data_IF_280465653201
#
_entry.id   IF_280465653201
#
_cell.length_a   1.000
_cell.length_b   1.000
_cell.length_c   1.000
_cell.angle_alpha   90.00
_cell.angle_beta   90.00
_cell.angle_gamma   90.00
#
_symmetry.space_group_name_H-M   'P 1'
#
loop_
_entity.id
_entity.type
_entity.pdbx_description
1 polymer ?
#
# COMPACT_ATOMS: atom_id res chain seq x y z
N UNK A 1 -10.50 25.48 -1.81
CA UNK A 1 -10.75 24.76 -2.77
C UNK A 1 -9.42 23.75 -2.93
N UNK A 2 -9.76 22.70 -2.86
CA UNK A 2 -8.44 20.98 -2.90
C UNK A 2 -7.95 21.52 -4.36
N UNK A 3 -7.03 21.78 -4.76
CA UNK A 3 -6.58 22.02 -5.88
C UNK A 3 -5.68 20.79 -6.36
N UNK A 4 -6.32 19.63 -7.67
CA UNK A 4 -5.55 18.70 -7.86
C UNK A 4 -4.42 18.58 -8.85
N UNK A 5 -4.31 19.24 -9.66
CA UNK A 5 -3.24 19.80 -10.35
C UNK A 5 -3.22 21.16 -10.97
N UNK A 6 -2.21 22.70 -10.94
CA UNK A 6 -2.20 23.60 -11.75
C UNK A 6 -3.50 24.47 -11.77
N UNK A 7 -4.09 25.01 -10.24
CA UNK A 7 -5.11 25.96 -10.40
C UNK A 7 -6.68 24.98 -10.69
N UNK A 8 -6.85 23.60 -11.20
CA UNK A 8 -7.85 23.20 -11.32
C UNK A 8 -8.69 22.34 -9.97
N UNK A 9 -9.96 22.48 -9.99
CA UNK A 9 -10.57 22.13 -8.31
C UNK A 9 -10.82 20.77 -9.30
N UNK A 10 -10.39 19.91 -7.49
CA UNK A 10 -10.98 18.38 -7.60
C UNK A 10 -11.99 18.02 -8.16
N UNK A 11 -12.87 17.54 -9.24
CA UNK A 11 -14.05 17.09 -9.70
C UNK A 11 -14.85 15.51 -9.49
N UNK A 12 -13.93 14.83 -9.96
CA UNK A 12 -14.03 13.45 -9.63
C UNK A 12 -12.61 12.43 -9.62
N UNK A 13 -12.54 11.20 -9.85
CA UNK A 13 -11.56 10.42 -9.95
C UNK A 13 -10.84 10.03 -11.36
N UNK A 14 -11.38 10.52 -12.04
CA UNK A 14 -11.28 10.14 -14.04
C UNK A 14 -10.46 11.62 -14.05
N UNK A 15 -10.07 12.13 -13.56
CA UNK A 15 -9.03 13.32 -13.44
C UNK A 15 -7.70 12.76 -14.53
N UNK A 16 -7.52 13.24 -15.19
CA UNK A 16 -6.05 12.43 -15.90
C UNK A 16 -5.34 12.24 -14.68
N UNK A 17 -4.94 13.45 -13.95
CA UNK A 17 -3.64 13.51 -13.06
C UNK A 17 -3.97 12.36 -12.04
N UNK A 18 -5.38 11.84 -11.59
CA UNK A 18 -5.74 10.69 -10.69
C UNK A 18 -5.06 9.39 -11.33
N UNK A 19 -5.67 9.27 -12.66
CA UNK A 19 -5.82 8.59 -13.62
C UNK A 19 -4.86 8.01 -13.93
N UNK A 20 -3.84 8.82 -14.49
CA UNK A 20 -2.13 8.09 -14.64
C UNK A 20 -1.94 7.73 -14.17
N UNK A 21 -2.01 8.13 -13.04
CA UNK A 21 -0.73 8.08 -11.43
C UNK A 21 -1.30 6.54 -10.70
N UNK A 22 -2.46 6.66 -10.42
CA UNK A 22 -3.30 5.79 -9.27
C UNK A 22 -3.89 4.54 -9.40
N UNK A 23 -4.71 4.52 -10.29
CA UNK A 23 -5.95 3.51 -10.84
C UNK A 23 -5.24 2.70 -11.29
N UNK A 24 -3.56 2.36 -11.45
CA UNK A 24 -3.01 0.70 -11.74
C UNK A 24 -3.17 0.20 -10.56
N UNK A 25 -3.24 0.51 -9.40
CA UNK A 25 -3.36 -0.16 -8.12
C UNK A 25 -4.22 -1.43 -7.97
N UNK A 26 -5.49 -1.28 -8.79
CA UNK A 26 -6.39 -2.12 -8.80
C UNK A 26 -6.35 -3.21 -9.54
N UNK A 27 -5.62 -2.96 -10.71
CA UNK A 27 -4.65 -3.74 -11.74
C UNK A 27 -3.74 -4.83 -11.37
N UNK A 28 -2.83 -3.94 -10.62
CA UNK A 28 -1.68 -4.62 -9.83
C UNK A 28 -2.35 -5.62 -8.62
N UNK A 29 -3.16 -5.48 -8.00
CA UNK A 29 -4.00 -6.21 -6.70
C UNK A 29 -4.29 -7.70 -7.58
N UNK A 30 -5.06 -7.26 -8.11
CA UNK A 30 -5.68 -8.38 -9.28
C UNK A 30 -4.86 -9.20 -9.70
N UNK A 31 -4.02 -8.84 -10.38
CA UNK A 31 -2.86 -9.51 -11.17
C UNK A 31 -1.79 -10.01 -10.03
N UNK A 32 -1.47 -9.43 -8.88
CA UNK A 32 -0.98 -9.94 -7.41
C UNK A 32 -2.01 -11.13 -6.37
N UNK A 33 -2.87 -10.89 -6.75
CA UNK A 33 -4.11 -12.39 -6.63
C UNK A 33 -3.40 -13.74 -7.05
N UNK A 34 -3.72 -13.61 -8.43
CA UNK A 34 -3.21 -14.56 -9.05
C UNK A 34 -1.68 -15.39 -9.03
N UNK A 35 -0.50 -14.06 -8.56
CA UNK A 35 0.96 -14.65 -8.82
C UNK A 35 1.01 -15.13 -7.30
N UNK A 36 0.05 -14.82 -6.34
CA UNK A 36 0.32 -14.93 -5.09
C UNK A 36 -0.52 -16.72 -4.85
N UNK A 37 -1.25 -17.05 -5.36
CA UNK A 37 -1.90 -17.88 -5.64
C UNK A 37 -2.10 -18.73 -4.44
N UNK A 38 -2.67 -17.71 -3.52
CA UNK A 38 -3.33 -18.56 -1.83
C UNK A 38 -3.71 -20.26 -2.10
N UNK A 39 -4.56 -20.47 -2.53
CA UNK A 39 -5.22 -21.58 -2.43
C UNK A 39 -4.17 -23.24 -2.61
N UNK A 40 -3.13 -22.55 -3.21
CA UNK A 40 -1.75 -23.51 -3.76
C UNK A 40 -0.91 -23.54 -1.76
N UNK A 41 -0.79 -22.54 -0.98
CA UNK A 41 -0.24 -23.04 0.42
C UNK A 41 -0.67 -23.59 0.76
N UNK A 42 0.29 -25.03 1.55
CA UNK A 42 0.09 -26.06 2.81
C UNK A 42 0.81 -25.29 3.45
N UNK A 43 0.68 -25.99 5.10
CA UNK A 43 1.61 -26.19 6.16
C UNK A 43 2.61 -26.66 5.88
N UNK A 44 3.01 -27.52 5.03
CA UNK A 44 4.05 -28.92 5.27
C UNK A 44 5.05 -28.37 4.08
N UNK A 45 4.91 -27.09 3.48
CA UNK A 45 5.69 -26.24 2.50
C UNK A 45 6.33 -25.06 3.17
N UNK A 46 6.17 -24.75 4.01
CA UNK A 46 6.61 -23.63 4.57
C UNK A 46 8.17 -24.18 4.98
N UNK A 47 9.18 -22.85 4.37
CA UNK A 47 10.37 -23.06 4.92
C UNK A 47 10.87 -23.59 3.20
N UNK A 48 10.12 -23.85 2.47
CA UNK A 48 10.59 -24.38 1.09
C UNK A 48 11.46 -23.17 -0.16
N UNK A 49 10.84 -22.06 0.62
CA UNK A 49 11.17 -20.93 -0.44
C UNK A 49 9.84 -20.57 -1.69
N UNK A 50 8.69 -21.39 -1.85
CA UNK A 50 7.78 -20.75 -2.45
C UNK A 50 7.42 -19.96 -2.64
N UNK A 51 6.63 -19.79 -0.83
CA UNK A 51 5.81 -18.25 -0.68
C UNK A 51 6.69 -17.27 -0.56
N UNK A 52 8.22 -17.08 -0.29
CA UNK A 52 8.54 -15.94 -0.23
C UNK A 52 9.11 -15.88 -1.90
N UNK A 53 9.32 -17.20 -2.62
CA UNK A 53 9.63 -16.47 -3.93
C UNK A 53 7.71 -16.18 -5.01
N UNK A 54 6.67 -16.51 -4.21
CA UNK A 54 5.41 -16.06 -4.73
C UNK A 54 5.40 -14.27 -4.44
N UNK A 55 5.81 -14.25 -2.79
CA UNK A 55 5.22 -12.32 -2.45
C UNK A 55 6.88 -11.53 -3.38
N UNK A 56 7.56 -12.01 -3.77
CA UNK A 56 8.63 -11.53 -4.37
C UNK A 56 8.27 -11.35 -5.95
N UNK A 57 7.79 -12.42 -6.68
CA UNK A 57 7.13 -11.87 -8.00
C UNK A 57 5.97 -10.98 -7.68
N UNK A 58 5.32 -10.59 -7.06
CA UNK A 58 4.10 -9.53 -6.84
C UNK A 58 4.60 -8.22 -6.60
N UNK A 59 6.17 -7.84 -6.22
CA UNK A 59 7.07 -6.71 -5.38
C UNK A 59 7.00 -6.77 -7.25
N UNK A 60 8.02 -7.46 -8.10
CA UNK A 60 8.31 -7.42 -9.36
C UNK A 60 7.26 -7.03 -10.76
N UNK A 61 5.87 -7.03 -10.16
CA UNK A 61 5.35 -7.54 -10.87
C UNK A 61 4.79 -6.01 -11.99
N UNK A 62 4.48 -6.38 -13.30
CA UNK A 62 4.37 -5.30 -14.11
C UNK A 62 2.54 -5.73 -14.72
N UNK A 63 1.83 -4.12 -14.87
CA UNK A 63 0.49 -4.60 -14.50
C UNK A 63 0.32 -3.42 -16.24
N UNK A 64 -0.86 -4.05 -17.49
CA UNK A 64 -1.17 -3.24 -18.14
C UNK A 64 -2.48 -2.46 -17.40
N UNK A 65 -2.36 -0.93 -17.99
CA UNK A 65 -3.87 -0.35 -17.52
C UNK A 65 -3.51 1.20 -18.32
N UNK A 66 -4.25 1.42 -18.82
CA UNK A 66 -4.67 2.27 -19.92
C UNK A 66 -3.78 2.20 -21.20
N UNK A 67 -3.84 1.05 -21.62
CA UNK A 67 -3.02 1.03 -22.58
C UNK A 67 -1.06 0.89 -22.26
N UNK A 68 -0.96 0.94 -21.39
CA UNK A 68 0.53 1.18 -20.84
C UNK A 68 0.74 0.21 -19.87
N UNK A 69 2.12 -0.19 -20.26
CA UNK A 69 2.93 -1.08 -18.89
C UNK A 69 3.46 -0.48 -18.05
N UNK A 70 2.92 -1.07 -16.79
CA UNK A 70 3.37 0.03 -15.38
C UNK A 70 4.08 -1.08 -14.03
N UNK A 71 5.52 -0.72 -14.27
CA UNK A 71 5.90 -1.36 -13.05
C UNK A 71 5.28 -1.24 -11.68
N UNK A 72 5.11 -2.27 -10.83
CA UNK A 72 4.74 -2.31 -9.26
C UNK A 72 6.00 -0.73 -8.61
N UNK A 73 5.45 0.08 -8.26
CA UNK A 73 6.06 1.67 -8.01
C UNK A 73 5.32 1.48 -6.55
N UNK A 74 4.25 0.66 -6.08
CA UNK A 74 4.28 0.49 -4.13
C UNK A 74 5.39 0.45 -3.38
N UNK A 75 6.59 -0.18 -3.70
CA UNK A 75 7.72 -0.85 -3.15
C UNK A 75 9.14 0.33 -4.03
N UNK A 76 9.92 0.50 -2.88
CA UNK A 76 11.46 0.97 -3.28
C UNK A 76 11.59 -0.55 -3.99
N UNK A 77 12.56 -0.47 -5.21
CA UNK A 77 12.85 -1.80 -6.03
C UNK A 77 13.93 -2.54 -5.04
N UNK A 78 14.54 -1.73 -4.43
CA UNK A 78 15.46 -2.40 -3.42
C UNK A 78 14.99 -2.79 -2.51
N UNK A 79 13.77 -3.04 -1.61
CA UNK A 79 12.89 -3.82 -0.85
C UNK A 79 13.22 -5.13 -1.67
N UNK A 80 13.04 -5.30 -2.86
CA UNK A 80 12.51 -6.87 -3.72
C UNK A 80 13.81 -7.03 -3.63
N UNK A 81 15.14 -6.69 -3.53
CA UNK A 81 16.35 -6.93 -3.59
C UNK A 81 17.31 -8.12 -2.48
N UNK A 82 16.39 -6.69 -0.70
CA UNK A 82 16.77 -7.14 0.01
C UNK A 82 15.89 -8.46 0.80
N UNK A 83 14.57 -8.37 0.34
CA UNK A 83 13.80 -9.36 0.56
C UNK A 83 14.41 -10.80 -0.07
N UNK A 84 14.83 -10.73 -1.34
CA UNK A 84 14.85 -12.16 -1.78
C UNK A 84 16.68 -12.72 -1.33
N UNK A 85 17.49 -12.23 -0.74
CA UNK A 85 18.78 -12.25 -0.49
C UNK A 85 18.83 -12.87 1.40
N UNK A 86 17.30 -12.72 1.69
CA UNK A 86 17.08 -13.08 3.34
C UNK A 86 17.59 -14.70 3.90
N UNK A 87 18.10 -15.29 4.64
CA UNK A 87 18.17 -16.15 5.20
C UNK A 87 17.11 -17.24 5.65
N UNK A 88 16.35 -16.63 6.71
CA UNK A 88 15.47 -16.60 7.44
C UNK A 88 13.96 -17.21 7.08
N UNK A 89 14.31 -17.91 5.65
CA UNK A 89 13.09 -18.43 4.81
C UNK A 89 12.11 -19.23 5.72
N UNK A 90 12.33 -19.72 5.96
CA UNK A 90 10.96 -20.55 7.11
C UNK A 90 10.51 -19.78 8.13
N UNK A 91 10.97 -19.01 8.98
CA UNK A 91 10.39 -18.01 9.96
C UNK A 91 9.90 -16.79 8.78
N UNK A 92 10.19 -16.59 7.64
CA UNK A 92 9.49 -15.88 6.96
C UNK A 92 8.16 -16.33 6.01
N UNK A 93 8.03 -17.30 5.53
CA UNK A 93 7.11 -17.99 5.17
C UNK A 93 6.08 -18.31 6.28
N UNK A 94 6.71 -18.65 7.41
CA UNK A 94 5.71 -18.80 8.57
C UNK A 94 4.95 -17.71 8.65
N UNK A 95 5.68 -16.71 8.97
CA UNK A 95 4.65 -15.02 9.01
C UNK A 95 3.66 -14.88 8.04
N UNK A 96 4.24 -15.17 6.60
CA UNK A 96 3.60 -14.59 5.86
C UNK A 96 2.34 -15.69 5.09
N UNK A 97 2.53 -17.13 5.61
CA UNK A 97 1.21 -17.97 6.03
C UNK A 97 0.16 -17.69 7.11
N UNK A 98 0.86 -17.12 8.19
CA UNK A 98 -0.18 -16.70 8.93
C UNK A 98 -0.92 -15.19 8.72
N UNK A 99 -0.14 -14.74 7.84
CA UNK A 99 -0.98 -13.34 7.64
C UNK A 99 -2.31 -14.00 6.31
N UNK A 100 -1.99 -14.96 5.37
CA UNK A 100 -2.63 -15.16 3.94
C UNK A 100 -3.86 -16.03 4.55
N UNK A 101 -2.74 -17.13 5.34
CA UNK A 101 -4.16 -18.26 5.33
C UNK A 101 -4.31 -18.66 7.22
N UNK A 102 -3.69 -18.43 8.01
CA UNK A 102 -4.26 -18.94 9.33
C UNK A 102 -4.81 -17.78 10.06
N UNK A 103 -4.80 -16.35 9.40
CA UNK A 103 -5.57 -15.21 9.70
C UNK A 103 -5.19 -14.82 11.25
N UNK A 104 -3.81 -15.25 11.80
CA UNK A 104 -3.76 -14.65 13.40
C UNK A 104 -3.80 -13.49 14.01
N UNK A 105 -4.46 -12.69 13.25
CA UNK A 105 -5.03 -11.48 13.82
C UNK A 105 -3.87 -10.13 13.34
N UNK A 106 -3.93 -9.18 13.07
CA UNK A 106 -2.95 -8.26 12.11
C UNK A 106 -1.90 -7.68 13.14
N UNK A 107 -2.35 -7.43 14.72
CA UNK A 107 -1.51 -6.70 15.46
C UNK A 107 0.09 -8.06 15.32
N UNK A 108 -0.73 -9.35 15.32
CA UNK A 108 0.36 -10.37 15.43
C UNK A 108 0.96 -10.40 14.61
N UNK A 109 0.39 -10.51 13.33
CA UNK A 109 0.95 -10.53 11.79
C UNK A 109 2.26 -9.46 11.76
N UNK A 110 1.45 -8.34 12.18
CA UNK A 110 2.57 -6.93 12.03
C UNK A 110 4.17 -7.14 12.90
N UNK A 111 3.71 -7.32 13.89
CA UNK A 111 5.08 -7.45 15.16
C UNK A 111 6.23 -8.68 14.25
N UNK A 112 5.34 -9.46 13.99
CA UNK A 112 6.01 -10.64 13.24
C UNK A 112 6.99 -9.96 12.21
N UNK A 113 6.41 -9.56 11.33
CA UNK A 113 7.44 -8.67 10.35
C UNK A 113 8.33 -7.43 10.75
N UNK A 114 7.56 -6.95 11.97
CA UNK A 114 9.18 -6.06 12.55
C UNK A 114 9.97 -6.97 12.94
N UNK A 115 9.90 -7.97 13.78
CA UNK A 115 10.95 -9.02 14.18
C UNK A 115 11.92 -9.46 13.50
N UNK A 116 11.01 -9.68 11.58
CA UNK A 116 11.71 -9.85 10.50
C UNK A 116 12.45 -8.88 10.18
N UNK A 117 12.41 -7.66 11.00
CA UNK A 117 12.83 -6.27 10.39
C UNK A 117 12.90 -5.58 8.88
N UNK A 118 11.24 -6.31 8.55
CA UNK A 118 10.70 -5.71 7.12
C UNK A 118 10.14 -4.21 7.30
N UNK A 119 11.05 -3.77 5.83
CA UNK A 119 10.57 -2.43 5.93
C UNK A 119 9.18 -1.60 6.26
N UNK A 120 9.20 -1.05 6.64
CA UNK A 120 7.32 -0.54 6.90
C UNK A 120 6.80 -0.48 5.80
N UNK A 121 6.68 -0.17 4.69
CA UNK A 121 6.04 -0.05 3.08
C UNK A 121 6.17 -1.43 2.73
N UNK A 122 7.07 -2.51 2.84
CA UNK A 122 6.65 -3.46 2.74
C UNK A 122 5.56 -4.62 2.92
N UNK A 123 5.88 -4.19 4.82
CA UNK A 123 4.93 -4.63 5.51
C UNK A 123 3.40 -4.15 5.17
N UNK A 124 2.77 -3.01 5.36
CA UNK A 124 2.09 -2.39 4.68
C UNK A 124 1.45 -2.75 3.06
N UNK A 125 2.10 -3.05 2.06
CA UNK A 125 2.15 -4.17 0.66
C UNK A 125 1.17 -5.04 1.02
N UNK A 126 2.35 -6.14 2.12
CA UNK A 126 1.89 -7.35 2.26
C UNK A 126 0.02 -7.41 2.92
N UNK A 127 -0.18 -6.35 3.69
CA UNK A 127 -1.69 -6.13 4.41
C UNK A 127 -2.69 -5.47 3.10
N UNK A 128 -2.22 -4.98 1.84
CA UNK A 128 -2.59 -4.34 1.07
C UNK A 128 -3.13 -5.54 0.05
N UNK A 129 -1.98 -6.52 0.07
CA UNK A 129 -2.32 -8.08 -0.81
C UNK A 129 -3.53 -8.71 -0.07
N UNK A 130 -3.48 -8.33 1.23
CA UNK A 130 -4.51 -9.51 1.91
C UNK A 130 -5.46 -9.05 1.60
N UNK A 131 -6.27 -7.62 1.57
CA UNK A 131 -7.12 -7.38 1.50
C UNK A 131 -7.04 -5.72 0.92
N UNK A 132 -7.43 -4.97 -0.45
CA UNK A 132 -6.84 -3.66 -0.54
C UNK A 132 -8.36 -3.13 -0.09
N UNK A 133 -9.31 -3.40 0.54
CA UNK A 133 -10.71 -2.71 0.72
C UNK A 133 -10.36 -2.73 2.32
N UNK A 134 -9.43 -2.87 3.07
CA UNK A 134 -9.07 -2.57 4.25
C UNK A 134 -7.90 -2.48 4.81
N UNK A 135 -6.74 -2.76 3.56
CA UNK A 135 -5.68 -2.34 3.96
C UNK A 135 -4.94 -1.48 2.90
N UNK A 136 -3.80 -0.66 3.07
CA UNK A 136 -3.36 0.27 2.12
C UNK A 136 -2.16 0.62 2.02
N UNK A 137 -1.23 0.41 0.52
CA UNK A 137 0.09 0.50 0.48
C UNK A 137 0.42 2.00 1.26
N UNK A 138 1.86 2.24 1.90
CA UNK A 138 2.38 3.44 2.46
C UNK A 138 3.52 3.81 1.72
N UNK A 139 3.58 5.62 1.64
CA UNK A 139 4.86 6.28 1.34
C UNK A 139 4.79 7.34 1.67
N UNK A 140 5.71 6.84 3.34
CA UNK A 140 5.32 7.82 4.18
C UNK A 140 5.69 9.02 4.10
N UNK A 141 6.93 9.57 3.64
CA UNK A 141 6.67 11.43 3.18
C UNK A 141 5.74 11.79 2.10
N UNK A 142 5.10 11.44 1.62
CA UNK A 142 4.13 11.67 0.76
C UNK A 142 2.80 12.04 1.45
N UNK A 143 2.31 11.08 2.17
CA UNK A 143 1.37 11.08 3.07
C UNK A 143 1.89 11.69 4.53
N UNK A 144 2.98 12.25 4.92
CA UNK A 144 3.09 12.99 6.30
C UNK A 144 2.88 15.02 5.68
N UNK A 145 3.05 14.66 4.31
CA UNK A 145 2.60 16.30 3.99
C UNK A 145 1.41 16.53 3.38
N UNK A 146 0.50 15.69 3.28
CA UNK A 146 -0.83 15.71 2.80
C UNK A 146 -1.23 15.65 4.46
N UNK A 147 -1.12 15.08 5.53
CA UNK A 147 -1.66 15.35 6.94
C UNK A 147 -1.02 16.49 7.75
N UNK A 148 0.29 16.55 7.49
CA UNK A 148 0.57 18.49 7.89
C UNK A 148 -0.12 19.42 7.51
N UNK A 149 -0.68 19.36 6.18
CA UNK A 149 -1.86 20.29 5.91
C UNK A 149 -3.38 20.07 6.45
N UNK A 150 -3.70 18.55 6.20
CA UNK A 150 -4.99 18.42 6.67
C UNK A 150 -5.65 18.21 7.76
N UNK A 151 -4.82 17.60 8.85
CA UNK A 151 -4.81 17.11 10.35
C UNK A 151 -4.53 18.64 11.46
N UNK A 152 -5.31 18.97 11.70
CA UNK A 152 -5.21 19.58 13.24
C UNK A 152 -4.28 19.60 14.30
N UNK A 153 -3.95 17.95 14.30
CA UNK A 153 -2.80 17.36 15.34
C UNK A 153 -1.66 17.05 14.34
N UNK A 154 -0.44 17.10 14.88
CA UNK A 154 1.00 16.50 13.85
C UNK A 154 0.49 14.95 14.12
N UNK A 155 0.65 14.28 12.77
CA UNK A 155 0.68 12.80 12.59
C UNK A 155 1.70 13.02 11.58
N UNK A 156 2.60 11.81 11.34
CA UNK A 156 3.71 11.19 10.83
C UNK A 156 4.13 10.00 10.69
N UNK A 157 3.98 9.62 9.83
CA UNK A 157 4.50 7.68 9.22
C UNK A 157 5.89 8.13 9.14
N UNK A 158 6.40 8.75 8.74
CA UNK A 158 7.92 8.09 8.89
C UNK A 158 8.39 8.37 9.85
N UNK A 159 9.44 7.21 9.84
CA UNK A 159 10.42 6.61 11.40
C UNK A 159 9.38 6.14 12.54
N UNK A 160 8.17 6.18 12.29
CA UNK A 160 6.94 5.39 13.18
C UNK A 160 6.56 4.27 12.60
N UNK A 161 7.25 3.15 13.07
CA UNK A 161 7.28 1.88 12.18
C UNK A 161 6.32 1.32 13.23
N UNK A 162 5.18 0.98 13.37
CA UNK A 162 4.54 0.02 14.36
C UNK A 162 2.72 0.29 13.82
N UNK A 163 2.05 -1.02 14.38
CA UNK A 163 0.72 -1.39 13.42
C UNK A 163 0.16 -0.41 14.32
N UNK A 164 0.07 0.56 15.60
CA UNK A 164 -0.38 1.79 15.73
C UNK A 164 -0.75 2.90 15.10
N UNK A 165 0.58 3.23 14.60
CA UNK A 165 1.10 4.12 13.49
C UNK A 165 0.02 3.79 11.97
N UNK A 166 0.08 2.39 11.76
CA UNK A 166 -0.51 2.02 10.80
C UNK A 166 -2.00 2.30 10.51
N UNK A 167 -2.68 1.81 11.57
CA UNK A 167 -3.96 1.89 11.93
C UNK A 167 -4.38 3.15 12.01
N UNK A 168 -3.47 4.39 12.33
CA UNK A 168 -3.43 5.66 12.58
C UNK A 168 -3.97 6.76 11.03
N UNK A 169 -2.79 5.93 10.17
CA UNK A 169 -2.75 6.42 9.08
C UNK A 169 -4.26 5.62 7.76
N UNK A 170 -4.66 4.43 7.91
CA UNK A 170 -5.92 3.89 7.51
C UNK A 170 -7.03 4.95 7.74
N UNK A 171 -7.35 4.93 9.22
CA UNK A 171 -7.97 5.88 9.53
C UNK A 171 -8.27 7.12 8.96
N UNK A 172 -7.61 8.04 9.15
CA UNK A 172 -6.95 9.11 8.10
C UNK A 172 -7.22 9.43 6.88
N UNK A 173 -7.26 7.67 6.10
CA UNK A 173 -7.58 7.90 4.68
C UNK A 173 -9.21 7.39 5.05
N UNK A 174 -9.71 6.82 5.41
CA UNK A 174 -10.84 6.60 5.44
C UNK A 174 -11.63 7.87 6.09
N UNK A 175 -11.45 8.58 7.42
CA UNK A 175 -11.84 10.04 7.26
C UNK A 175 -11.94 10.85 5.66
N UNK A 176 -10.66 10.91 5.26
CA UNK A 176 -10.60 11.76 3.99
C UNK A 176 -12.25 11.10 2.90
N UNK A 177 -11.83 9.51 2.51
CA UNK A 177 -12.86 9.13 2.11
C UNK A 177 -14.30 9.15 2.10
N UNK A 178 -14.80 9.03 3.24
CA UNK A 178 -15.86 9.77 4.25
C UNK A 178 -16.79 11.11 3.83
N UNK A 179 -15.33 12.20 3.42
CA UNK A 179 -15.21 13.50 3.00
C UNK A 179 -15.59 13.60 1.82
N UNK A 180 -14.85 12.82 0.93
CA UNK A 180 -14.74 13.04 -0.47
C UNK A 180 -16.43 12.00 -0.97
N UNK A 181 -16.95 11.63 -0.25
CA UNK A 181 -18.37 11.11 -0.66
C UNK A 181 -19.26 11.95 -0.14
N UNK A 182 -19.15 12.46 1.10
CA UNK A 182 -20.23 13.89 1.18
C UNK A 182 -20.43 14.69 -0.07
N UNK A 183 -18.64 15.07 -0.28
CA UNK A 183 -18.95 16.51 -1.60
C UNK A 183 -18.77 16.09 -3.14
N UNK A 184 -19.24 14.70 -3.17
CA UNK A 184 -18.97 14.47 -4.38
C UNK A 184 -20.39 14.15 -4.70
N UNK A 185 -21.14 13.57 -3.77
CA UNK A 185 -22.31 12.59 -3.88
C UNK A 185 -22.64 11.21 -4.38
N UNK A 186 -21.40 10.36 -4.47
CA UNK A 186 -21.21 9.55 -4.83
C UNK A 186 -20.16 8.49 -3.92
N UNK A 187 -20.12 7.12 -4.17
CA UNK A 187 -19.36 6.81 -3.44
C UNK A 187 -18.14 6.57 -3.97
N UNK A 188 -17.03 6.10 -2.98
CA UNK A 188 -15.31 6.54 -3.33
C UNK A 188 -14.64 5.46 -2.78
N UNK A 189 -13.93 4.57 -3.26
CA UNK A 189 -13.34 3.50 -2.98
C UNK A 189 -12.08 4.15 -2.23
N UNK A 190 -12.02 3.51 -1.00
CA UNK A 190 -10.65 3.57 -0.01
C UNK A 190 -9.18 3.86 -1.11
N UNK A 191 -9.65 3.29 -1.58
CA UNK A 191 -8.24 3.43 -2.78
C UNK A 191 -8.19 4.36 -3.43
N UNK A 192 -9.15 4.77 -3.71
CA UNK A 192 -9.53 6.11 -4.63
C UNK A 192 -9.46 7.64 -3.73
N UNK A 193 -9.77 7.65 -2.31
CA UNK A 193 -9.20 8.25 -1.27
C UNK A 193 -7.80 8.57 -0.77
N UNK A 194 -6.85 6.68 -0.80
CA UNK A 194 -5.83 6.93 -0.61
C UNK A 194 -4.95 8.17 -2.04
N UNK A 195 -5.64 7.26 -2.62
CA UNK A 195 -5.00 8.39 -4.12
C UNK A 195 -4.95 9.91 -4.50
N UNK A 196 -5.96 10.27 -3.67
CA UNK A 196 -6.14 11.63 -3.81
C UNK A 196 -5.36 12.33 -2.69
N UNK A 197 -5.37 11.56 -1.82
CA UNK A 197 -4.27 12.35 0.02
C UNK A 197 -2.96 12.00 -0.80
N UNK A 198 -2.55 11.08 -1.41
CA UNK A 198 -0.92 10.82 -2.01
C UNK A 198 -0.51 12.04 -3.26
N UNK A 199 -1.86 11.49 -3.88
CA UNK A 199 -1.48 13.22 -4.91
C UNK A 199 -1.40 14.68 -4.50
N UNK A 200 -2.50 14.78 -3.39
CA UNK A 200 -2.24 16.03 -2.13
C UNK A 200 -1.07 16.51 -2.03
N UNK A 201 -0.60 15.56 -1.09
CA UNK A 201 0.85 15.77 -0.71
C UNK A 201 1.76 15.97 -1.35
N UNK A 202 1.94 15.47 -2.78
CA UNK A 202 2.75 15.67 -3.97
C UNK A 202 2.54 17.02 -4.01
N UNK A 203 1.60 17.87 -4.14
CA UNK A 203 1.10 19.29 -4.60
C UNK A 203 1.95 19.93 -3.46
N UNK A 204 1.32 19.88 -2.19
CA UNK A 204 1.48 20.52 -1.13
C UNK A 204 3.59 20.55 -0.58
N UNK A 205 4.21 19.49 -1.06
CA UNK A 205 5.41 19.35 -0.70
C UNK A 205 6.20 18.61 -2.09
N UNK A 206 6.37 20.23 -2.98
CA UNK A 206 7.50 19.54 -4.29
C UNK A 206 8.44 19.54 -4.32
N UNK A 207 9.38 19.84 -3.33
CA UNK A 207 10.31 19.45 -2.87
C UNK A 207 11.05 18.08 -3.14
N UNK A 208 9.90 17.40 -3.17
CA UNK A 208 9.76 15.72 -3.17
C UNK A 208 9.88 14.82 -4.38
N UNK A 209 9.72 15.58 -5.21
CA UNK A 209 9.75 14.47 -6.68
C UNK A 209 11.23 13.83 -6.82
N UNK A 210 11.43 13.12 -6.09
CA UNK A 210 12.20 12.02 -7.04
C UNK A 210 11.94 10.61 -6.53
#
# INVERSE_FOLDING_TARGET
>A
MAEVAEGEPFRDFGHPAIERHENYKKSLFNDAQEVLDLPGWLPGRIGNGEYRDRVLRTMKLSVRHGGRTIQNNLLNWRNAGRFSERADVAEMEEALFDLYVRDVGEVTCFARFEALDLPYQLIAYLFFLKDRHRYLPITQRRFDGAFEVLCDHPFRTSHERSHANYSTFLSLVQEAQAWLQERLGAEVDLLDAHSFLYTYGALVDPHHRK
#
